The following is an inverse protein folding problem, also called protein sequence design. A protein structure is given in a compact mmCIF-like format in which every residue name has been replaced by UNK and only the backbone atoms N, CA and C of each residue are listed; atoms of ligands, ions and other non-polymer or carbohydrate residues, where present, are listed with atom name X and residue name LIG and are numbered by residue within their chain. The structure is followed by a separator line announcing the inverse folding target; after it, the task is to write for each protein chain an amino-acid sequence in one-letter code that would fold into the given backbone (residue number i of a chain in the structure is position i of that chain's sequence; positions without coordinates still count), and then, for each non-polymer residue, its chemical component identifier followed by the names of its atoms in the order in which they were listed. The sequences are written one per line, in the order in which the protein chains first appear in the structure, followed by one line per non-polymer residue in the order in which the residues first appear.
data_IF_125692982564
#
_entry.id   IF_125692982564
#
_cell.length_a   1.000
_cell.length_b   1.000
_cell.length_c   1.000
_cell.angle_alpha   90.00
_cell.angle_beta   90.00
_cell.angle_gamma   90.00
#
_symmetry.space_group_name_H-M   'P 1'
#
loop_
_entity.id
_entity.type
_entity.pdbx_description
1 polymer ?
#
# COMPACT_ATOMS: atom_id res chain seq x y z
N UNK A 1 3.90 15.57 -41.78
CA UNK A 1 4.81 15.47 -40.80
C UNK A 1 3.92 15.88 -39.38
N UNK A 2 3.62 16.87 -39.35
CA UNK A 2 3.01 17.87 -38.09
C UNK A 2 1.52 17.53 -37.28
N UNK A 3 0.55 16.60 -38.30
CA UNK A 3 -0.45 16.75 -38.13
C UNK A 3 -0.65 15.27 -37.40
N UNK A 4 -0.02 14.46 -37.72
CA UNK A 4 0.06 13.03 -36.85
C UNK A 4 1.11 13.10 -35.59
N UNK A 5 1.64 13.97 -35.18
CA UNK A 5 2.26 14.43 -33.96
C UNK A 5 1.69 15.49 -33.36
N UNK A 6 0.63 15.86 -34.02
CA UNK A 6 -0.45 16.61 -33.11
C UNK A 6 -1.59 15.63 -32.68
N UNK A 7 -2.07 15.01 -33.44
CA UNK A 7 -2.99 13.75 -33.29
C UNK A 7 -2.35 13.23 -31.58
N UNK A 8 -1.21 12.73 -31.57
CA UNK A 8 -0.60 11.58 -30.50
C UNK A 8 -0.69 12.66 -29.27
N UNK A 9 -0.34 13.91 -29.22
CA UNK A 9 -0.05 14.55 -28.29
C UNK A 9 -1.63 14.81 -28.07
N UNK A 10 -2.56 15.26 -28.47
CA UNK A 10 -3.94 15.07 -28.24
C UNK A 10 -4.27 14.05 -27.84
N UNK A 11 -4.01 12.77 -27.86
CA UNK A 11 -5.03 11.58 -27.79
C UNK A 11 -4.41 11.11 -26.40
N UNK A 12 -2.65 11.27 -26.20
CA UNK A 12 -2.18 11.73 -24.38
C UNK A 12 -2.36 12.52 -24.00
N UNK A 13 -2.71 13.62 -24.25
CA UNK A 13 -3.38 14.57 -23.68
C UNK A 13 -4.96 14.64 -22.59
N UNK A 14 -5.54 13.70 -23.70
CA UNK A 14 -7.12 13.72 -23.33
C UNK A 14 -7.07 11.85 -22.10
N UNK A 15 -6.00 11.14 -22.75
CA UNK A 15 -5.71 9.95 -21.62
C UNK A 15 -5.39 10.03 -20.40
N UNK A 16 -4.46 11.07 -20.73
CA UNK A 16 -3.85 11.31 -19.03
C UNK A 16 -5.23 12.62 -18.44
N UNK A 17 -5.63 13.25 -19.24
CA UNK A 17 -7.04 14.13 -18.45
C UNK A 17 -8.27 13.40 -17.93
N UNK A 18 -8.23 12.42 -18.54
CA UNK A 18 -9.53 11.42 -18.46
C UNK A 18 -9.42 10.51 -17.05
N UNK A 19 -7.74 9.71 -16.77
CA UNK A 19 -7.30 9.45 -15.70
C UNK A 19 -6.96 10.38 -14.65
N UNK A 20 -7.27 11.51 -14.93
CA UNK A 20 -6.98 12.93 -13.73
C UNK A 20 -8.37 12.92 -13.47
N UNK A 21 -9.13 13.05 -14.39
CA UNK A 21 -10.42 13.34 -13.79
C UNK A 21 -11.10 12.26 -12.85
N UNK A 22 -10.95 11.00 -13.35
CA UNK A 22 -11.14 9.54 -12.54
C UNK A 22 -10.74 9.43 -11.08
N UNK A 23 -9.23 10.04 -11.08
CA UNK A 23 -9.17 10.17 -9.39
C UNK A 23 -9.34 11.61 -8.73
N UNK A 24 -9.43 12.56 -9.37
CA UNK A 24 -9.37 13.99 -8.77
C UNK A 24 -11.23 13.41 -8.11
N UNK A 25 -12.08 14.02 -9.12
CA UNK A 25 -13.50 14.10 -9.25
C UNK A 25 -14.11 13.08 -7.52
N UNK A 26 -13.75 12.23 -7.11
CA UNK A 26 -14.38 11.14 -6.20
C UNK A 26 -13.10 11.88 -5.01
N UNK A 27 -11.93 12.30 -5.00
CA UNK A 27 -11.28 13.34 -3.89
C UNK A 27 -12.08 14.57 -3.96
N UNK A 28 -12.33 15.21 -4.27
CA UNK A 28 -13.24 16.50 -4.57
C UNK A 28 -14.52 16.46 -3.90
N UNK A 29 -15.35 15.17 -3.99
CA UNK A 29 -16.65 15.29 -3.41
C UNK A 29 -15.99 13.93 -2.03
N UNK A 30 -15.03 13.83 -1.84
CA UNK A 30 -15.09 12.97 -0.98
C UNK A 30 -14.24 14.23 0.53
N UNK A 31 -13.78 15.26 -0.08
CA UNK A 31 -13.19 16.34 0.69
C UNK A 31 -14.41 16.99 0.96
N UNK A 32 -15.44 17.43 0.11
CA UNK A 32 -16.22 18.31 0.33
C UNK A 32 -17.17 17.92 1.27
N UNK A 33 -17.77 16.38 1.35
CA UNK A 33 -18.55 15.84 2.14
C UNK A 33 -17.83 16.05 3.61
N UNK A 34 -16.70 15.41 3.76
CA UNK A 34 -15.83 15.37 5.30
C UNK A 34 -15.76 16.67 5.75
N UNK A 35 -16.08 17.93 5.28
CA UNK A 35 -15.76 19.43 5.52
C UNK A 35 -17.28 19.58 5.73
N UNK A 36 -18.12 19.38 4.92
CA UNK A 36 -19.82 19.52 4.87
C UNK A 36 -20.19 19.97 6.32
N UNK A 37 -19.75 19.29 7.23
CA UNK A 37 -20.54 20.07 8.53
C UNK A 37 -19.80 20.93 9.23
N UNK A 38 -18.64 21.46 8.34
CA UNK A 38 -18.15 22.57 9.00
C UNK A 38 -16.69 22.29 9.64
N UNK A 39 -15.70 23.08 9.40
CA UNK A 39 -14.20 22.75 9.91
C UNK A 39 -13.96 22.41 11.16
N UNK A 40 -14.99 22.90 12.55
CA UNK A 40 -14.72 22.47 13.87
C UNK A 40 -14.91 21.18 13.96
N UNK A 41 -16.40 21.14 13.31
CA UNK A 41 -17.17 19.15 13.27
C UNK A 41 -15.63 18.68 12.75
N UNK A 42 -15.07 18.56 11.51
CA UNK A 42 -14.49 18.14 10.74
C UNK A 42 -12.91 17.16 11.90
N UNK A 43 -12.25 18.87 12.55
CA UNK A 43 -11.85 18.86 13.68
C UNK A 43 -12.28 18.24 14.67
N UNK A 44 -13.25 17.72 15.46
CA UNK A 44 -13.80 17.19 16.39
C UNK A 44 -14.03 16.04 16.34
N UNK A 45 -13.81 15.59 14.91
CA UNK A 45 -14.13 13.95 14.55
C UNK A 45 -12.95 13.47 13.97
N UNK A 46 -11.87 14.07 13.34
CA UNK A 46 -10.42 13.68 14.14
C UNK A 46 -10.20 13.59 14.99
N UNK A 47 -9.90 14.31 15.94
CA UNK A 47 -10.12 14.39 17.16
C UNK A 47 -10.53 13.07 18.54
N UNK A 48 -11.99 12.71 17.72
CA UNK A 48 -12.68 11.41 18.46
C UNK A 48 -11.37 10.22 19.22
N UNK A 49 -11.76 10.17 19.94
CA UNK A 49 -10.72 9.01 20.60
C UNK A 49 -10.34 7.47 19.58
N UNK A 50 -11.43 7.46 19.05
CA UNK A 50 -11.02 6.23 18.46
C UNK A 50 -10.64 6.52 16.67
N UNK A 51 -10.50 7.70 16.09
CA UNK A 51 -9.84 8.36 15.38
C UNK A 51 -8.78 8.66 15.11
N UNK A 52 -7.96 9.16 16.44
CA UNK A 52 -6.43 9.36 17.21
C UNK A 52 -5.73 8.49 17.46
N UNK A 53 -6.53 7.52 18.18
CA UNK A 53 -6.03 5.55 18.24
C UNK A 53 -5.64 5.29 16.55
N UNK A 54 -6.97 5.19 16.17
CA UNK A 54 -6.37 4.70 14.57
C UNK A 54 -5.54 5.16 13.92
N UNK A 55 -5.15 6.20 13.69
CA UNK A 55 -4.26 7.03 13.00
C UNK A 55 -2.61 6.88 13.76
N UNK A 56 -2.77 7.09 14.95
CA UNK A 56 -1.46 7.10 15.77
C UNK A 56 -1.10 5.42 15.43
N UNK A 57 -1.93 4.41 15.72
CA UNK A 57 -1.48 2.97 15.22
C UNK A 57 -0.90 2.78 13.98
N UNK A 58 -1.68 3.36 12.84
CA UNK A 58 -1.26 3.38 11.40
C UNK A 58 0.26 3.77 11.16
N UNK A 59 0.62 5.23 11.88
CA UNK A 59 1.23 5.94 12.16
C UNK A 59 2.71 4.79 12.63
N UNK A 60 2.49 4.76 13.85
CA UNK A 60 3.49 3.27 15.00
C UNK A 60 3.67 2.33 13.86
N UNK A 61 2.43 1.68 13.29
CA UNK A 61 3.08 0.39 12.62
C UNK A 61 3.48 0.32 11.34
N UNK A 62 3.17 1.37 10.56
CA UNK A 62 3.94 2.07 9.27
C UNK A 62 5.55 2.34 9.38
N UNK A 63 5.32 3.37 10.43
CA UNK A 63 6.95 3.41 11.04
C UNK A 63 7.75 2.29 10.69
N UNK A 64 7.75 1.54 11.99
CA UNK A 64 8.18 0.25 12.35
C UNK A 64 8.54 -0.79 11.20
N UNK A 65 7.51 -1.13 10.21
CA UNK A 65 7.18 -1.75 8.76
C UNK A 65 8.16 -1.07 8.01
N UNK A 66 8.19 0.08 7.87
CA UNK A 66 8.69 1.11 6.85
C UNK A 66 10.65 0.85 7.27
N UNK A 67 11.15 0.75 8.49
CA UNK A 67 12.36 1.01 9.20
C UNK A 67 13.17 -0.82 9.15
N UNK A 68 12.03 -1.56 9.13
CA UNK A 68 12.08 -2.91 8.60
C UNK A 68 12.08 -2.92 7.37
N UNK A 69 11.70 -2.77 6.31
CA UNK A 69 11.38 -2.63 5.19
C UNK A 69 12.83 -2.38 4.44
N UNK A 70 13.18 -1.00 4.87
CA UNK A 70 14.20 -0.19 4.53
C UNK A 70 15.52 -1.11 4.52
N UNK A 71 15.99 -1.79 6.09
CA UNK A 71 16.61 -2.46 6.29
C UNK A 71 17.05 -3.68 5.77
N UNK A 72 16.25 -4.37 5.73
CA UNK A 72 16.03 -6.08 5.18
C UNK A 72 15.98 -5.26 3.45
N UNK A 73 15.22 -4.56 2.93
CA UNK A 73 14.69 -4.67 1.57
C UNK A 73 15.62 -4.09 0.72
N UNK A 74 16.80 -2.95 1.58
CA UNK A 74 17.85 -2.68 0.80
C UNK A 74 18.79 -3.69 0.70
N UNK A 75 19.12 -4.08 1.91
CA UNK A 75 19.95 -5.67 1.99
C UNK A 75 20.00 -7.00 0.47
N UNK A 76 17.91 -7.36 1.16
CA UNK A 76 18.34 -8.16 -0.30
C UNK A 76 18.55 -7.29 -1.69
N UNK A 77 18.18 -6.09 -1.88
CA UNK A 77 18.35 -5.80 -2.85
C UNK A 77 19.46 -5.46 -3.40
N UNK A 78 20.40 -5.46 -2.86
CA UNK A 78 21.69 -4.99 -2.31
C UNK A 78 22.31 -6.26 -3.10
N UNK A 79 22.07 -7.27 -2.30
CA UNK A 79 22.52 -9.09 -2.57
C UNK A 79 21.75 -9.09 -4.14
N UNK A 80 21.01 -8.88 -4.58
CA UNK A 80 20.11 -9.43 -5.23
C UNK A 80 21.00 -8.87 -7.04
N UNK A 81 21.05 -7.41 -6.69
CA UNK A 81 21.73 -6.66 -7.96
C UNK A 81 23.66 -7.01 -7.93
N UNK A 82 24.40 -7.21 -7.10
CA UNK A 82 25.69 -7.43 -6.72
C UNK A 82 26.41 -8.55 -6.88
N UNK A 83 25.48 -9.89 -6.73
CA UNK A 83 26.11 -11.22 -6.95
C UNK A 83 24.95 -12.22 -7.64
N UNK A 84 26.03 -13.09 -8.24
CA UNK A 84 24.89 -14.02 -8.86
C UNK A 84 25.27 -15.59 -8.50
N UNK A 85 24.17 -16.00 -7.88
CA UNK A 85 24.55 -17.40 -7.17
C UNK A 85 23.59 -18.55 -7.62
N UNK A 86 23.72 -19.67 -7.66
CA UNK A 86 22.49 -20.43 -7.64
C UNK A 86 21.14 -20.27 -6.97
N UNK A 87 20.43 -20.58 -7.32
CA UNK A 87 19.17 -20.11 -6.62
C UNK A 87 18.73 -18.54 -6.63
N UNK A 88 19.16 -17.64 -7.04
CA UNK A 88 18.73 -16.53 -7.39
C UNK A 88 17.40 -15.82 -7.72
N UNK A 89 16.92 -16.85 -8.30
CA UNK A 89 15.58 -17.10 -9.26
C UNK A 89 14.44 -17.36 -8.27
N UNK A 90 15.09 -17.97 -7.32
CA UNK A 90 13.49 -18.37 -6.31
C UNK A 90 13.67 -17.08 -5.21
N UNK A 91 14.74 -16.40 -5.05
CA UNK A 91 14.45 -15.03 -4.14
C UNK A 91 14.00 -14.31 -4.85
N UNK A 92 14.16 -13.98 -5.86
CA UNK A 92 13.75 -13.05 -6.94
C UNK A 92 11.77 -13.25 -6.66
N UNK A 93 11.88 -14.20 -7.06
CA UNK A 93 10.16 -14.90 -7.22
C UNK A 93 9.60 -14.60 -5.47
N UNK A 94 10.43 -15.07 -4.75
CA UNK A 94 9.83 -15.04 -3.28
C UNK A 94 9.81 -13.10 -2.83
N UNK A 95 10.34 -12.68 -3.53
CA UNK A 95 10.36 -11.21 -3.34
C UNK A 95 9.15 -10.23 -4.22
N UNK A 96 8.80 -10.90 -4.99
CA UNK A 96 7.31 -10.29 -6.23
C UNK A 96 6.36 -10.98 -5.53
N UNK A 97 6.66 -11.77 -5.14
CA UNK A 97 5.38 -12.88 -5.45
C UNK A 97 3.97 -12.23 -4.23
N UNK A 98 4.24 -11.22 -3.00
CA UNK A 98 3.60 -10.41 -2.29
C UNK A 98 2.47 -9.18 -3.45
N UNK A 99 3.61 -9.12 -4.74
CA UNK A 99 2.81 -8.34 -5.07
C UNK A 99 1.93 -8.78 -6.29
N UNK A 100 1.89 -10.27 -6.73
CA UNK A 100 1.37 -10.67 -7.77
C UNK A 100 -0.21 -11.45 -6.96
N UNK A 101 0.30 -11.32 -5.29
CA UNK A 101 -1.27 -11.82 -4.38
C UNK A 101 -2.36 -10.72 -4.68
N UNK A 102 -3.66 -11.01 -4.49
CA UNK A 102 -4.59 -10.19 -4.19
C UNK A 102 -4.22 -9.76 -2.57
N UNK A 103 -4.84 -7.94 -2.17
CA UNK A 103 -4.46 -7.86 -0.68
C UNK A 103 -5.59 -8.90 -0.02
N UNK A 104 -6.52 -9.25 -0.40
CA UNK A 104 -7.78 -10.17 0.19
C UNK A 104 -6.75 -11.46 0.63
N UNK A 105 -6.06 -11.98 -0.24
CA UNK A 105 -5.69 -13.42 -0.09
C UNK A 105 -4.55 -13.27 0.73
N UNK A 106 -3.86 -11.90 0.95
CA UNK A 106 -2.80 -11.78 1.43
C UNK A 106 -2.91 -11.76 2.95
N UNK A 107 -3.92 -11.51 2.90
CA UNK A 107 -4.78 -10.52 4.22
C UNK A 107 -5.24 -12.87 5.13
N UNK A 108 -6.02 -13.12 4.28
CA UNK A 108 -6.10 -13.95 4.73
C UNK A 108 -4.78 -15.29 4.78
N UNK A 109 -3.96 -15.31 4.05
CA UNK A 109 -2.25 -16.14 4.45
C UNK A 109 -1.84 -15.63 5.85
N UNK A 110 -2.06 -14.51 5.94
CA UNK A 110 -1.15 -14.04 7.23
C UNK A 110 -2.52 -14.32 8.51
N UNK A 111 -3.50 -14.33 8.13
CA UNK A 111 -4.21 -15.09 9.86
C UNK A 111 -4.53 -16.75 9.56
N UNK A 112 -4.43 -17.04 8.07
CA UNK A 112 -4.18 -18.57 8.50
C UNK A 112 -2.91 -19.08 8.86
N UNK A 113 -1.75 -18.10 9.21
CA UNK A 113 -0.36 -18.11 9.58
C UNK A 113 -0.20 -17.74 11.10
N UNK A 114 -0.70 -17.01 11.35
CA UNK A 114 -0.83 -16.28 13.06
C UNK A 114 -2.26 -16.43 13.87
N UNK A 115 -3.39 -16.84 12.94
CA UNK A 115 -4.86 -17.26 13.69
C UNK A 115 -4.15 -18.26 15.01
N UNK A 116 -5.22 -18.25 15.93
CA UNK A 116 -5.79 -18.96 16.70
C UNK A 116 -5.58 -20.23 16.68
N UNK A 117 -5.99 -20.82 14.90
CA UNK A 117 -6.17 -22.10 14.71
C UNK A 117 -4.92 -22.99 14.24
N UNK A 118 -4.08 -21.57 13.84
CA UNK A 118 -2.77 -22.08 13.17
C UNK A 118 -1.85 -22.87 13.91
N UNK A 119 -0.71 -23.09 13.26
CA UNK A 119 0.48 -24.06 13.56
C UNK A 119 1.52 -23.41 14.74
N UNK A 120 1.84 -21.51 14.28
CA UNK A 120 2.16 -21.02 15.22
C UNK A 120 1.55 -20.70 16.40
N UNK A 121 0.36 -20.44 16.10
CA UNK A 121 -0.98 -19.63 16.69
C UNK A 121 -1.52 -20.49 18.38
N UNK A 122 -1.48 -21.84 17.57
CA UNK A 122 -1.29 -23.12 18.84
C UNK A 122 -0.01 -23.17 19.50
N UNK A 123 1.02 -23.12 19.25
CA UNK A 123 2.37 -23.22 19.95
C UNK A 123 2.52 -21.79 20.46
N UNK A 124 2.52 -20.71 20.54
CA UNK A 124 1.96 -19.10 20.81
C UNK A 124 0.70 -19.49 22.34
N UNK A 125 -0.32 -20.00 22.07
CA UNK A 125 -1.20 -20.12 23.19
C UNK A 125 -0.63 -21.61 24.02
N UNK A 126 0.22 -22.39 23.48
CA UNK A 126 0.74 -23.29 24.85
C UNK A 126 2.07 -22.92 26.05
N UNK A 127 2.00 -21.63 25.83
CA UNK A 127 3.18 -20.71 26.63
C UNK A 127 2.67 -19.60 27.34
#
# INVERSE_FOLDING_TARGET
MTSHMLLSVALRSAAVGYVLLLIFLPLATLTQQSIASGWDRFIQDLSAPQAAAALWLTIETSAIATAINAVFGTLSALVLVRYEFPGRWLLNALVDLPFAIPTLVAGLMIAAIYGPTSVLGTWLQQG
#
